data_IF_790390123575
#
_entry.id   IF_790390123575
#
_cell.length_a   1.000
_cell.length_b   1.000
_cell.length_c   1.000
_cell.angle_alpha   90.00
_cell.angle_beta   90.00
_cell.angle_gamma   90.00
#
_symmetry.space_group_name_H-M   'P 1'
#
loop_
_entity.id
_entity.type
_entity.pdbx_description
1 polymer ?
#
# COMPACT_ATOMS: atom_id res chain seq x y z
N UNK A 1 -38.66 -1.90 -6.69
CA UNK A 1 -39.14 -0.49 -6.62
C UNK A 1 -37.64 -0.02 -7.09
N UNK A 2 -37.73 0.59 -8.09
CA UNK A 2 -36.62 1.18 -8.43
C UNK A 2 -37.35 2.81 -8.10
N UNK A 3 -36.22 2.88 -6.91
CA UNK A 3 -36.23 4.42 -6.09
C UNK A 3 -35.03 5.27 -7.22
N UNK A 4 -36.20 6.02 -7.97
CA UNK A 4 -35.20 6.71 -8.60
C UNK A 4 -34.67 7.82 -8.15
N UNK A 5 -33.25 8.54 -7.65
CA UNK A 5 -32.89 9.42 -7.08
C UNK A 5 -33.42 10.83 -7.65
N UNK A 6 -33.54 11.55 -7.42
CA UNK A 6 -34.22 13.37 -7.48
C UNK A 6 -32.79 13.88 -8.07
N UNK A 7 -32.42 13.84 -9.41
CA UNK A 7 -30.82 14.12 -9.90
C UNK A 7 -31.00 16.25 -10.02
N UNK A 8 -32.38 16.46 -9.97
CA UNK A 8 -32.77 17.88 -10.96
C UNK A 8 -31.85 19.12 -10.00
N UNK A 9 -31.45 18.84 -8.84
CA UNK A 9 -30.63 19.73 -7.88
C UNK A 9 -29.07 20.06 -8.18
N UNK A 10 -28.64 18.58 -8.44
CA UNK A 10 -27.59 18.50 -8.61
C UNK A 10 -27.24 18.84 -10.27
N UNK A 11 -28.26 19.01 -11.14
CA UNK A 11 -27.98 19.70 -12.38
C UNK A 11 -28.09 20.85 -12.60
N UNK A 12 -28.71 21.26 -11.67
CA UNK A 12 -29.16 23.26 -11.84
C UNK A 12 -27.70 23.30 -11.11
N UNK A 13 -26.93 22.55 -9.91
CA UNK A 13 -25.87 23.07 -9.85
C UNK A 13 -24.74 23.23 -10.54
N UNK A 14 -24.39 21.98 -10.86
CA UNK A 14 -23.56 21.47 -12.10
C UNK A 14 -23.40 23.04 -13.26
N UNK A 15 -24.74 22.96 -13.58
CA UNK A 15 -25.05 24.50 -14.84
C UNK A 15 -24.93 25.85 -14.11
N UNK A 16 -24.84 26.30 -13.03
CA UNK A 16 -24.44 27.52 -12.31
C UNK A 16 -22.95 27.15 -12.48
N UNK A 17 -22.00 26.20 -11.94
CA UNK A 17 -20.80 26.12 -12.17
C UNK A 17 -20.09 25.93 -13.46
N UNK A 18 -21.17 25.70 -14.70
CA UNK A 18 -20.71 26.03 -15.84
C UNK A 18 -20.62 27.64 -16.82
N UNK A 19 -21.85 27.90 -15.89
CA UNK A 19 -22.42 29.37 -16.60
C UNK A 19 -21.44 30.36 -15.62
N UNK A 20 -20.69 30.16 -14.63
CA UNK A 20 -19.64 30.81 -13.97
C UNK A 20 -18.67 30.68 -14.72
N UNK A 21 -18.06 29.61 -15.18
CA UNK A 21 -16.42 29.12 -16.21
C UNK A 21 -16.17 29.83 -17.31
N UNK A 22 -17.55 30.42 -17.95
CA UNK A 22 -17.32 30.48 -19.62
C UNK A 22 -16.47 31.66 -19.78
N UNK A 23 -15.90 32.38 -19.27
CA UNK A 23 -15.02 33.74 -19.33
C UNK A 23 -13.33 32.94 -18.98
N UNK A 24 -13.31 31.88 -18.13
CA UNK A 24 -11.90 31.70 -17.83
C UNK A 24 -11.59 29.94 -18.31
N UNK A 25 -11.39 29.51 -19.33
CA UNK A 25 -10.87 28.52 -20.23
C UNK A 25 -9.92 27.70 -19.40
N UNK A 26 -8.98 28.47 -18.29
CA UNK A 26 -8.07 27.45 -18.16
C UNK A 26 -8.33 27.19 -16.20
N UNK A 27 -9.50 26.13 -16.59
CA UNK A 27 -9.37 25.63 -14.98
C UNK A 27 -7.77 25.24 -14.72
N UNK A 28 -7.54 26.46 -13.70
CA UNK A 28 -6.17 26.73 -13.23
C UNK A 28 -6.04 25.49 -12.00
N UNK A 29 -5.81 24.90 -12.60
CA UNK A 29 -5.88 23.26 -11.25
C UNK A 29 -4.75 23.66 -10.74
N UNK A 30 -4.69 23.99 -9.35
CA UNK A 30 -3.89 24.12 -8.65
C UNK A 30 -2.99 22.67 -8.46
N UNK A 31 -1.44 23.01 -8.88
CA UNK A 31 -0.71 21.69 -8.82
C UNK A 31 -0.59 21.10 -8.19
N UNK A 32 -0.79 19.80 -7.78
CA UNK A 32 -0.61 19.08 -6.57
C UNK A 32 0.97 18.81 -6.15
N UNK A 33 1.38 18.56 -7.00
CA UNK A 33 3.02 18.67 -6.85
C UNK A 33 3.94 20.15 -6.83
N UNK A 34 4.49 20.09 -5.81
CA UNK A 34 5.51 21.59 -6.07
C UNK A 34 6.98 21.33 -6.89
N UNK A 35 6.74 22.02 -8.08
CA UNK A 35 7.69 21.85 -9.01
C UNK A 35 8.97 22.05 -8.90
N UNK A 36 9.87 22.96 -7.52
CA UNK A 36 10.86 23.47 -7.35
C UNK A 36 11.32 21.53 -6.51
N UNK A 37 10.55 20.82 -6.47
CA UNK A 37 11.38 19.14 -5.80
C UNK A 37 11.18 18.15 -7.48
N UNK A 38 11.04 18.57 -8.73
CA UNK A 38 11.01 18.28 -10.09
C UNK A 38 12.22 18.41 -10.76
N UNK A 39 13.30 17.19 -10.63
CA UNK A 39 14.37 17.43 -10.45
C UNK A 39 14.88 17.60 -12.81
N UNK A 40 15.64 18.79 -13.11
CA UNK A 40 15.16 18.79 -14.61
C UNK A 40 16.26 17.09 -15.41
N UNK A 41 15.87 16.77 -16.53
CA UNK A 41 16.36 15.76 -17.19
C UNK A 41 17.24 16.52 -18.61
N UNK A 42 18.38 15.89 -18.85
CA UNK A 42 18.55 16.19 -19.98
C UNK A 42 18.26 15.40 -20.92
N UNK A 43 17.79 15.59 -21.90
CA UNK A 43 16.99 14.72 -22.68
C UNK A 43 18.22 13.97 -23.86
N UNK A 44 18.75 15.15 -24.09
CA UNK A 44 19.00 16.02 -25.37
C UNK A 44 20.05 16.59 -25.26
N UNK A 45 21.15 17.24 -26.50
CA UNK A 45 22.23 17.95 -26.44
C UNK A 45 21.40 19.78 -26.63
N UNK A 46 20.15 19.59 -27.02
CA UNK A 46 19.27 20.47 -27.36
C UNK A 46 18.52 21.76 -25.82
N UNK A 47 18.75 22.44 -24.88
CA UNK A 47 18.39 23.17 -24.15
C UNK A 47 16.87 23.62 -24.40
N UNK A 48 16.69 23.68 -25.40
CA UNK A 48 15.15 24.24 -25.71
C UNK A 48 14.41 23.32 -25.69
N UNK A 49 14.60 22.02 -26.79
CA UNK A 49 14.04 20.54 -26.58
C UNK A 49 13.47 20.46 -25.39
N UNK A 50 14.95 20.13 -24.43
CA UNK A 50 14.88 19.51 -22.73
C UNK A 50 13.92 20.56 -22.18
N UNK A 51 14.17 22.06 -21.84
CA UNK A 51 13.11 22.73 -21.16
C UNK A 51 11.49 22.11 -21.99
N UNK A 52 11.06 21.94 -22.60
CA UNK A 52 9.91 21.62 -23.56
C UNK A 52 9.52 20.62 -22.90
N UNK A 53 10.08 19.46 -23.08
CA UNK A 53 10.27 17.58 -22.21
C UNK A 53 10.17 17.62 -20.91
N UNK A 54 10.56 18.48 -20.11
CA UNK A 54 10.56 18.64 -18.71
C UNK A 54 9.75 19.28 -18.45
N UNK A 55 8.64 20.54 -19.08
CA UNK A 55 7.59 21.05 -19.03
C UNK A 55 6.45 19.76 -18.91
N UNK A 56 6.20 19.13 -19.94
CA UNK A 56 5.51 18.10 -20.46
C UNK A 56 5.59 16.99 -19.45
N UNK A 57 6.91 16.62 -18.89
CA UNK A 57 6.94 15.66 -18.07
C UNK A 57 6.64 16.31 -16.37
N UNK A 58 6.72 17.32 -16.31
CA UNK A 58 6.10 17.76 -14.93
C UNK A 58 4.87 17.86 -15.19
N UNK A 59 3.96 18.30 -16.10
CA UNK A 59 2.57 17.76 -16.34
C UNK A 59 1.87 16.66 -15.99
N UNK A 60 2.49 15.99 -16.82
CA UNK A 60 1.96 14.70 -16.95
C UNK A 60 2.37 13.76 -15.31
N UNK A 61 3.45 13.89 -14.53
CA UNK A 61 3.28 13.78 -12.90
C UNK A 61 2.64 14.51 -12.46
N UNK A 62 2.49 15.51 -12.32
CA UNK A 62 1.05 16.65 -11.77
C UNK A 62 0.11 15.84 -12.16
N UNK A 63 -0.80 15.55 -13.15
CA UNK A 63 -2.21 15.14 -13.43
C UNK A 63 -1.86 13.79 -12.92
N UNK A 64 -0.65 13.03 -12.68
CA UNK A 64 -0.95 11.56 -12.62
C UNK A 64 -1.04 11.73 -10.71
N UNK A 65 -0.46 11.77 -10.17
CA UNK A 65 -0.38 12.81 -9.12
C UNK A 65 -2.17 13.03 -8.46
N UNK A 66 -2.21 13.85 -9.23
CA UNK A 66 -3.70 14.71 -8.56
C UNK A 66 -4.74 13.67 -8.47
N UNK A 67 -5.02 12.67 -9.95
CA UNK A 67 -5.97 12.27 -10.16
C UNK A 67 -5.88 10.98 -9.30
N UNK A 68 -5.20 10.36 -9.04
CA UNK A 68 -5.04 9.29 -8.20
C UNK A 68 -5.02 9.76 -6.77
N UNK A 69 -4.76 10.82 -6.20
CA UNK A 69 -4.61 10.82 -4.49
C UNK A 69 -5.88 11.56 -4.61
N UNK A 70 -7.03 12.39 -5.55
CA UNK A 70 -7.87 12.41 -5.41
C UNK A 70 -9.04 11.34 -5.42
N UNK A 71 -8.85 10.35 -6.49
CA UNK A 71 -9.40 9.13 -6.42
C UNK A 71 -9.26 8.28 -5.20
N UNK A 72 -8.40 8.32 -4.44
CA UNK A 72 -8.12 7.77 -3.21
C UNK A 72 -8.81 8.54 -2.26
N UNK A 73 -8.86 9.73 -2.36
CA UNK A 73 -9.59 10.13 -1.11
C UNK A 73 -11.27 10.02 -1.27
N UNK A 74 -12.00 10.17 -2.41
CA UNK A 74 -13.49 9.71 -2.53
C UNK A 74 -13.21 8.90 -2.21
N UNK A 75 -12.50 7.59 -2.64
CA UNK A 75 -12.70 5.93 -2.53
C UNK A 75 -12.59 6.03 -1.01
N UNK A 76 -11.70 6.34 -0.36
CA UNK A 76 -11.36 6.44 1.74
C UNK A 76 -13.41 6.80 2.26
N UNK A 77 -13.52 8.21 1.81
CA UNK A 77 -14.87 8.53 2.21
C UNK A 77 -15.93 8.00 1.49
N UNK A 78 -15.89 7.21 0.96
CA UNK A 78 -17.18 6.57 0.02
C UNK A 78 -16.94 4.93 1.37
N UNK A 79 -15.66 4.75 1.50
CA UNK A 79 -15.86 3.23 2.56
C UNK A 79 -16.28 3.43 4.14
N UNK A 80 -15.67 4.78 4.31
CA UNK A 80 -16.06 5.50 5.84
C UNK A 80 -17.75 5.56 5.76
N UNK A 81 -18.11 6.40 5.35
CA UNK A 81 -19.46 6.39 4.95
C UNK A 81 -20.03 4.85 5.18
N UNK A 82 -20.11 4.07 4.08
CA UNK A 82 -20.67 2.89 4.71
C UNK A 82 -20.18 1.77 5.41
N UNK A 83 -18.89 2.72 6.40
CA UNK A 83 -19.18 1.11 6.99
C UNK A 83 -19.32 0.62 8.66
N UNK A 84 -20.66 1.53 8.86
CA UNK A 84 -21.77 1.09 9.75
C UNK A 84 -23.03 0.59 9.28
N UNK A 85 -22.83 0.61 8.04
CA UNK A 85 -24.34 0.31 7.12
C UNK A 85 -24.39 -1.34 6.69
N UNK A 86 -25.35 -1.90 6.87
CA UNK A 86 -25.53 -2.95 6.25
C UNK A 86 -24.93 -3.79 4.51
N UNK A 87 -24.32 -4.83 4.63
CA UNK A 87 -23.77 -4.69 3.09
C UNK A 87 -23.06 -3.38 2.60
N UNK A 88 -22.53 -3.36 3.72
CA UNK A 88 -21.35 -2.26 3.56
C UNK A 88 -20.26 -2.35 2.02
N UNK A 89 -19.77 -3.44 2.46
CA UNK A 89 -18.23 -4.16 0.94
C UNK A 89 -19.44 -3.80 0.20
N UNK A 90 -20.50 -5.22 0.18
CA UNK A 90 -21.08 -5.63 -1.19
C UNK A 90 -21.51 -4.02 -1.94
N UNK A 91 -21.80 -3.04 -1.26
CA UNK A 91 -22.40 -2.21 -1.94
C UNK A 91 -21.53 -1.04 -2.66
N UNK A 92 -20.20 -0.88 -1.36
CA UNK A 92 -18.86 -0.26 -1.93
C UNK A 92 -18.27 -0.87 -3.64
N UNK A 93 -18.19 -1.93 -3.56
CA UNK A 93 -17.78 -2.94 -5.11
C UNK A 93 -18.43 -2.36 -6.02
N UNK A 94 -20.10 -2.73 -5.38
CA UNK A 94 -20.99 -2.26 -6.69
C UNK A 94 -20.74 -0.72 -7.21
N UNK A 95 -20.75 0.35 -6.52
CA UNK A 95 -20.40 1.99 -6.82
C UNK A 95 -18.91 1.75 -7.38
N UNK A 96 -17.52 1.24 -6.79
CA UNK A 96 -16.58 0.92 -7.69
C UNK A 96 -16.74 0.81 -8.65
N UNK A 97 -17.52 -0.70 -9.15
CA UNK A 97 -17.79 -1.03 -10.69
C UNK A 97 -18.55 0.15 -11.38
N UNK A 98 -19.75 0.27 -10.44
CA UNK A 98 -20.26 1.10 -11.76
C UNK A 98 -19.60 2.78 -12.09
N UNK A 99 -18.40 3.13 -11.56
CA UNK A 99 -17.70 4.04 -11.76
C UNK A 99 -16.56 3.40 -12.94
N UNK A 100 -16.67 2.45 -13.40
CA UNK A 100 -15.00 1.80 -13.74
C UNK A 100 -13.98 1.26 -13.41
N UNK A 101 -13.80 1.53 -11.88
CA UNK A 101 -12.72 0.71 -11.17
C UNK A 101 -12.85 -0.67 -10.46
N UNK A 102 -12.02 -1.46 -10.76
CA UNK A 102 -11.85 -2.56 -9.92
C UNK A 102 -11.25 -2.24 -8.22
N UNK A 103 -11.43 -3.36 -7.45
CA UNK A 103 -10.91 -3.30 -6.34
C UNK A 103 -9.69 -2.99 -5.92
N UNK A 104 -8.73 -3.34 -6.70
CA UNK A 104 -7.37 -3.43 -6.64
C UNK A 104 -6.82 -2.10 -7.50
N UNK A 105 -7.22 -1.65 -8.44
CA UNK A 105 -7.09 -0.15 -8.67
C UNK A 105 -7.27 0.77 -7.28
N UNK A 106 -8.98 0.70 -6.64
CA UNK A 106 -9.20 1.52 -5.93
C UNK A 106 -8.50 1.37 -4.39
N UNK A 107 -7.98 0.00 -4.34
CA UNK A 107 -6.86 -0.03 -2.36
C UNK A 107 -5.80 0.73 -3.02
N UNK A 108 -5.18 0.71 -4.29
CA UNK A 108 -3.73 1.29 -4.94
C UNK A 108 -3.79 2.72 -4.71
N UNK A 109 -5.22 3.27 -5.25
CA UNK A 109 -5.04 4.81 -4.93
C UNK A 109 -5.19 5.22 -3.34
N UNK A 110 -6.15 4.24 -2.69
CA UNK A 110 -6.34 4.37 -1.15
C UNK A 110 -5.37 4.95 -0.53
N UNK A 111 -4.74 4.01 -0.98
CA UNK A 111 -3.12 3.55 -0.17
C UNK A 111 -2.30 4.55 -0.47
N UNK A 112 -2.34 5.27 -1.83
CA UNK A 112 -1.48 6.16 -2.02
C UNK A 112 -2.22 7.82 -1.39
N UNK A 113 -3.11 8.13 -1.56
CA UNK A 113 -3.99 9.43 -1.21
C UNK A 113 -3.85 9.07 0.27
N UNK A 114 -4.01 8.07 1.44
CA UNK A 114 -3.60 8.10 2.86
C UNK A 114 -2.22 8.56 3.33
N UNK A 115 -1.51 7.55 2.52
CA UNK A 115 -0.23 8.32 3.13
C UNK A 115 -0.04 10.00 2.70
N UNK A 116 -0.23 10.28 1.37
CA UNK A 116 0.12 11.42 1.01
C UNK A 116 -0.82 12.62 1.78
N UNK A 117 -1.67 12.56 2.56
CA UNK A 117 -2.64 13.37 3.46
C UNK A 117 -2.20 13.60 4.50
N UNK A 118 -1.76 12.29 5.13
CA UNK A 118 -0.67 12.42 6.33
C UNK A 118 -0.08 12.96 6.44
N UNK A 119 1.41 13.51 5.31
CA UNK A 119 2.40 14.43 4.97
C UNK A 119 2.12 16.04 5.45
N UNK A 120 3.13 16.68 5.29
CA UNK A 120 3.04 17.88 5.59
C UNK A 120 3.88 18.88 4.69
N UNK A 121 5.08 18.20 4.52
CA UNK A 121 6.04 18.32 3.84
C UNK A 121 5.98 18.27 2.44
N UNK A 122 5.89 19.43 1.28
CA UNK A 122 6.10 19.47 -0.24
C UNK A 122 6.79 18.55 -1.00
N UNK A 123 7.90 18.45 -0.14
CA UNK A 123 8.97 17.26 -0.60
C UNK A 123 8.40 15.81 -0.26
N UNK A 124 8.08 15.65 0.84
CA UNK A 124 7.46 14.23 1.34
C UNK A 124 6.19 14.18 0.59
N UNK A 125 5.39 14.56 0.13
CA UNK A 125 4.48 14.92 -0.51
C UNK A 125 4.61 15.08 -2.12
N UNK A 126 5.36 15.32 -2.52
CA UNK A 126 5.99 14.90 -4.19
C UNK A 126 6.29 13.82 -4.65
N UNK A 127 7.88 13.10 -3.43
CA UNK A 127 8.15 11.78 -3.46
C UNK A 127 6.99 10.77 -3.37
N UNK A 128 5.75 11.13 -2.66
CA UNK A 128 4.80 10.22 -2.37
C UNK A 128 3.64 9.90 -4.25
N UNK A 129 3.44 11.34 -4.58
CA UNK A 129 2.78 11.31 -5.52
C UNK A 129 3.39 10.96 -6.79
N UNK A 130 4.81 10.75 -7.16
CA UNK A 130 5.69 10.39 -8.39
C UNK A 130 6.27 9.09 -7.97
N UNK A 131 6.15 8.51 -6.80
CA UNK A 131 6.67 7.04 -6.55
C UNK A 131 5.65 5.93 -6.84
N UNK A 132 6.19 4.82 -7.40
CA UNK A 132 5.25 3.50 -7.89
C UNK A 132 4.89 2.76 -6.89
N UNK A 133 3.99 2.62 -7.24
CA UNK A 133 2.82 1.81 -6.52
C UNK A 133 3.46 0.19 -5.55
N UNK A 134 4.65 -0.16 -6.10
CA UNK A 134 5.78 -0.96 -5.19
C UNK A 134 6.21 -0.18 -4.05
N UNK A 135 6.48 0.78 -3.84
CA UNK A 135 6.77 1.74 -2.73
C UNK A 135 5.77 1.88 -1.79
N UNK A 136 4.69 2.56 -2.97
CA UNK A 136 3.44 2.66 -1.46
C UNK A 136 2.96 1.48 -0.75
N UNK A 137 3.03 0.32 -1.51
CA UNK A 137 2.23 -0.76 -1.26
C UNK A 137 3.70 -1.25 0.11
N UNK A 138 4.65 -1.20 0.07
CA UNK A 138 5.55 -1.56 0.88
C UNK A 138 5.68 -0.74 2.15
N UNK A 139 5.19 1.03 1.86
CA UNK A 139 5.29 1.90 2.86
C UNK A 139 3.91 1.67 3.56
N UNK A 140 3.11 1.37 3.37
CA UNK A 140 1.62 0.56 3.97
C UNK A 140 1.70 -0.36 4.41
N UNK A 141 2.69 -1.24 3.91
CA UNK A 141 2.56 -2.12 4.91
C UNK A 141 3.83 -2.25 6.67
N UNK A 142 4.64 -1.70 6.61
CA UNK A 142 5.41 -0.78 7.44
C UNK A 142 4.52 -0.88 8.56
N UNK A 143 5.03 -1.64 9.62
CA UNK A 143 4.36 -1.83 10.77
C UNK A 143 4.01 -0.12 11.79
N UNK A 144 5.29 -0.19 11.97
CA UNK A 144 5.17 1.61 12.79
C UNK A 144 5.06 2.73 11.87
N UNK A 145 3.48 2.88 11.37
CA UNK A 145 3.20 4.28 10.97
C UNK A 145 3.52 5.57 10.95
N UNK A 146 4.07 5.70 12.40
CA UNK A 146 4.82 7.18 12.77
C UNK A 146 5.88 6.83 12.44
N UNK A 147 6.75 6.03 12.65
CA UNK A 147 7.79 6.29 12.27
C UNK A 147 8.66 5.95 10.71
N UNK A 148 8.02 5.61 9.85
CA UNK A 148 7.84 5.75 7.95
C UNK A 148 7.39 7.18 7.96
N UNK A 149 6.38 7.68 8.73
CA UNK A 149 5.93 9.15 8.00
C UNK A 149 7.01 10.38 8.39
N UNK A 150 7.06 9.65 10.12
CA UNK A 150 8.54 10.66 10.03
C UNK A 150 9.57 10.47 9.49
N UNK A 151 10.39 9.56 8.67
CA UNK A 151 10.98 9.38 7.75
C UNK A 151 10.83 9.84 6.38
N UNK A 152 9.19 9.63 5.73
CA UNK A 152 9.43 10.13 5.08
C UNK A 152 9.32 11.78 5.01
N UNK A 153 9.08 12.69 5.76
CA UNK A 153 9.14 13.92 6.08
C UNK A 153 10.57 14.15 5.98
N UNK A 154 11.64 13.91 7.01
CA UNK A 154 12.76 14.35 6.85
C UNK A 154 13.90 13.62 6.32
N UNK A 155 13.42 12.63 5.22
CA UNK A 155 14.64 12.68 4.06
C UNK A 155 14.93 13.38 3.12
N UNK A 156 15.66 13.45 2.75
CA UNK A 156 16.71 14.18 1.96
C UNK A 156 17.28 13.47 0.60
N UNK A 157 16.98 11.99 0.34
CA UNK A 157 17.11 11.35 -0.66
C UNK A 157 16.43 9.92 -1.00
N UNK A 158 15.54 10.29 -2.37
CA UNK A 158 14.54 9.53 -2.32
C UNK A 158 14.80 7.95 -2.56
N UNK A 159 16.24 7.66 -2.83
CA UNK A 159 16.82 6.25 -3.23
C UNK A 159 17.03 5.81 -1.83
N UNK A 160 17.09 6.46 -1.11
CA UNK A 160 17.21 5.83 0.47
C UNK A 160 16.18 4.83 0.72
N UNK A 161 15.07 5.01 0.42
CA UNK A 161 13.87 4.56 1.26
C UNK A 161 13.63 3.48 1.28
N UNK A 162 14.26 2.53 0.15
CA UNK A 162 13.93 0.70 -0.35
C UNK A 162 14.94 0.49 0.83
N UNK A 163 16.32 0.99 1.40
CA UNK A 163 17.37 0.35 2.57
C UNK A 163 16.67 0.60 3.62
N UNK A 164 15.38 2.07 3.95
CA UNK A 164 14.96 1.89 4.86
C UNK A 164 14.01 0.84 4.99
N UNK A 165 12.98 0.66 4.45
CA UNK A 165 12.07 -0.11 4.20
C UNK A 165 12.37 -1.87 3.84
N UNK A 166 13.40 -1.83 4.10
CA UNK A 166 14.34 -3.46 4.11
C UNK A 166 14.95 -3.42 5.80
N UNK A 167 15.31 -2.35 6.05
CA UNK A 167 15.65 -2.40 7.34
C UNK A 167 14.34 -3.06 8.49
N UNK A 168 13.41 -2.70 8.43
CA UNK A 168 12.50 -3.12 8.91
C UNK A 168 12.25 -4.73 8.74
N UNK A 169 12.55 -5.33 7.89
CA UNK A 169 12.74 -7.10 7.54
C UNK A 169 14.09 -7.35 8.30
N UNK A 170 15.25 -6.43 9.24
CA UNK A 170 15.89 -6.89 10.53
C UNK A 170 14.88 -6.26 11.56
N UNK A 171 14.09 -6.80 11.78
CA UNK A 171 14.11 -7.68 13.04
C UNK A 171 15.43 -7.53 13.76
N UNK A 172 15.95 -7.15 14.96
CA UNK A 172 17.01 -7.46 15.72
C UNK A 172 17.20 -9.03 15.60
N UNK A 173 18.34 -9.29 14.92
CA UNK A 173 18.42 -10.50 15.26
C UNK A 173 19.47 -10.77 16.43
N UNK A 174 18.78 -10.06 17.26
CA UNK A 174 20.18 -10.75 18.65
C UNK A 174 20.11 -12.48 18.16
N UNK A 175 21.73 -12.61 17.80
CA UNK A 175 21.99 -13.57 17.81
C UNK A 175 21.62 -14.79 16.09
N UNK A 176 22.41 -14.93 15.43
CA UNK A 176 22.38 -16.33 14.23
C UNK A 176 21.67 -17.15 14.67
N UNK A 177 21.09 -17.11 15.93
CA UNK A 177 20.46 -19.30 16.11
C UNK A 177 18.91 -18.96 15.73
N UNK A 178 18.02 -18.17 15.35
CA UNK A 178 16.71 -18.15 15.33
C UNK A 178 16.38 -18.71 14.31
N UNK A 179 16.79 -18.55 12.98
CA UNK A 179 16.17 -19.09 11.44
C UNK A 179 16.21 -20.20 11.54
N UNK A 180 17.11 -21.12 12.02
CA UNK A 180 16.35 -22.80 11.99
C UNK A 180 16.02 -23.20 12.32
N UNK A 181 15.32 -22.32 13.77
CA UNK A 181 14.28 -23.36 14.70
C UNK A 181 12.81 -22.70 14.52
N UNK A 182 12.70 -21.62 13.42
CA UNK A 182 11.40 -21.28 12.89
C UNK A 182 10.75 -21.86 12.06
N UNK A 183 12.34 -22.77 11.18
CA UNK A 183 11.65 -23.36 9.53
C UNK A 183 11.75 -25.03 10.38
N UNK A 184 11.83 -25.70 11.70
CA UNK A 184 11.38 -26.74 12.16
C UNK A 184 9.83 -26.35 12.21
N UNK A 185 9.29 -25.44 13.12
CA UNK A 185 8.11 -25.23 13.72
C UNK A 185 7.32 -25.27 13.09
N UNK A 186 7.44 -24.72 11.22
CA UNK A 186 6.22 -24.47 10.55
C UNK A 186 6.67 -25.42 10.21
N UNK A 187 7.24 -26.19 9.69
CA UNK A 187 7.80 -27.76 8.85
C UNK A 187 6.54 -28.25 9.67
N UNK A 188 6.85 -28.73 10.50
CA UNK A 188 6.10 -29.80 11.77
C UNK A 188 4.50 -28.97 11.64
N UNK A 189 4.24 -28.17 11.59
CA UNK A 189 2.62 -27.09 11.45
C UNK A 189 2.51 -28.04 10.34
N UNK A 190 3.20 -27.41 9.22
CA UNK A 190 2.77 -28.39 7.71
C UNK A 190 2.32 -29.94 7.48
N UNK A 191 2.86 -30.32 8.27
CA UNK A 191 2.83 -31.83 8.30
C UNK A 191 1.47 -32.41 8.11
N UNK A 192 0.83 -33.21 6.96
CA UNK A 192 -0.65 -33.89 6.82
C UNK A 192 -0.86 -34.68 7.75
N UNK A 193 -1.09 -34.81 8.99
CA UNK A 193 -0.79 -35.48 9.82
C UNK A 193 -1.96 -36.24 10.04
N UNK A 194 -3.29 -35.72 9.01
CA UNK A 194 -4.64 -36.38 8.87
C UNK A 194 -4.18 -37.98 8.43
N UNK A 195 -2.89 -37.78 7.48
CA UNK A 195 -2.69 -39.49 6.65
C UNK A 195 -2.20 -40.45 7.37
N UNK A 196 -1.95 -40.21 8.70
CA UNK A 196 -0.87 -41.21 9.46
C UNK A 196 -1.75 -42.17 9.74
N UNK A 197 -3.00 -41.97 9.76
CA UNK A 197 -4.14 -43.08 10.05
C UNK A 197 -4.03 -44.26 9.30
N UNK A 198 -3.92 -44.09 7.65
CA UNK A 198 -4.14 -44.61 6.33
C UNK A 198 -2.41 -45.49 6.05
N UNK A 199 -1.59 -45.18 6.74
CA UNK A 199 -0.35 -45.96 7.18
C UNK A 199 -0.57 -47.35 7.29
N UNK A 200 0.48 -48.43 6.98
CA UNK A 200 0.35 -49.49 7.54
C UNK A 200 1.34 -49.73 8.65
N UNK A 201 0.94 -50.47 9.60
CA UNK A 201 1.40 -51.02 11.14
C UNK A 201 2.45 -50.74 11.13
N UNK A 202 3.47 -51.16 10.27
CA UNK A 202 5.10 -50.89 10.52
C UNK A 202 5.63 -49.51 10.13
N UNK A 203 4.60 -48.53 9.34
CA UNK A 203 5.46 -47.50 9.07
C UNK A 203 4.32 -46.39 10.27
N UNK A 204 3.25 -46.85 10.67
CA UNK A 204 2.94 -46.04 11.98
C UNK A 204 4.04 -46.28 13.28
N UNK A 205 4.56 -47.34 13.40
CA UNK A 205 5.11 -47.92 14.53
C UNK A 205 6.50 -46.73 14.39
N UNK A 206 7.14 -46.29 13.17
CA UNK A 206 7.91 -45.60 12.32
C UNK A 206 7.88 -44.31 13.06
N UNK A 207 6.73 -43.82 12.57
CA UNK A 207 6.93 -42.26 12.66
C UNK A 207 6.42 -42.11 14.46
N UNK A 208 5.88 -43.15 14.75
CA UNK A 208 5.47 -42.98 16.30
C UNK A 208 7.17 -42.95 17.02
N UNK A 209 7.72 -43.61 16.55
CA UNK A 209 9.33 -43.27 17.48
C UNK A 209 10.19 -42.25 17.25
N UNK A 210 10.15 -41.64 15.64
CA UNK A 210 10.60 -40.70 15.69
C UNK A 210 10.04 -39.50 16.31
N UNK A 211 8.41 -39.18 16.55
CA UNK A 211 7.82 -38.17 17.61
C UNK A 211 8.53 -38.63 18.75
N UNK A 212 8.72 -39.94 19.15
CA UNK A 212 9.12 -40.31 20.60
C UNK A 212 10.72 -39.45 20.33
N UNK A 213 11.33 -39.57 19.82
CA UNK A 213 12.84 -39.24 19.79
C UNK A 213 12.80 -37.82 19.89
N UNK A 214 11.79 -36.97 18.56
CA UNK A 214 11.98 -35.39 19.11
C UNK A 214 11.75 -34.60 20.33
N UNK A 215 10.24 -35.33 21.25
CA UNK A 215 10.26 -35.05 22.21
C UNK A 215 11.16 -35.37 23.45
N UNK A 216 11.76 -36.67 23.59
CA UNK A 216 12.73 -37.06 24.26
C UNK A 216 14.11 -35.68 24.24
N UNK A 217 14.43 -35.38 22.92
CA UNK A 217 15.55 -34.24 22.61
C UNK A 217 15.02 -32.65 23.35
N UNK A 218 13.84 -32.56 23.05
CA UNK A 218 12.61 -31.24 23.47
C UNK A 218 12.69 -31.46 25.09
N UNK A 219 12.82 -32.62 25.91
CA UNK A 219 12.63 -32.59 27.20
C UNK A 219 13.97 -32.20 27.70
N UNK A 220 15.01 -33.12 26.88
CA UNK A 220 16.40 -32.88 27.85
C UNK A 220 17.16 -31.27 28.28
N UNK A 221 16.52 -30.20 27.05
CA UNK A 221 16.91 -28.78 26.72
C UNK A 221 16.22 -28.31 28.38
N UNK A 222 14.98 -28.77 28.88
CA UNK A 222 14.52 -28.36 29.73
C UNK A 222 14.84 -28.24 31.15
N UNK A 223 16.13 -29.62 31.48
CA UNK A 223 16.89 -29.53 32.64
C UNK A 223 18.05 -29.27 32.64
N UNK A 224 18.57 -28.75 31.75
CA UNK A 224 19.74 -27.82 31.64
C UNK A 224 20.09 -26.05 31.58
N UNK A 225 18.23 -25.95 31.64
CA UNK A 225 17.93 -24.59 32.09
C UNK A 225 17.88 -24.05 33.70
N UNK A 226 17.39 -25.52 34.28
CA UNK A 226 17.15 -25.32 35.87
C UNK A 226 18.78 -25.52 36.77
N UNK A 227 19.72 -25.42 35.86
CA UNK A 227 21.09 -25.54 37.28
C UNK A 227 22.05 -23.98 37.28
#
# INVERSE_FOLDING_TARGET
MKIGIDLTELKKELNEVKKNNENKNEIIQKSVLDINNYQYINFTDDPEIDDFLNDKSFKILDLAAASSILLGSIFIEVQEYLADKVNSDTTYIKWLESNGFNRMTALRYKKRAEIYNSLKSSRAKYFIGVTSQRIIDEISKYEDREEILYYLEEMNNYDEIENFLKKDVVLEIEDKTEKENIEIKERIKKLPLKNIERLDIEKKNQVNELVQKIEDILKEQKNESNK
#
